data_IF_066227652416
#
_entry.id   IF_066227652416
#
_cell.length_a   1.000
_cell.length_b   1.000
_cell.length_c   1.000
_cell.angle_alpha   90.00
_cell.angle_beta   90.00
_cell.angle_gamma   90.00
#
_symmetry.space_group_name_H-M   'P 1'
#
loop_
_entity.id
_entity.type
_entity.pdbx_description
1 polymer ?
#
# COMPACT_ATOMS: atom_id res chain seq x y z
N UNK A 1 7.72 -3.30 -8.74
CA UNK A 1 7.59 -3.63 -10.25
C UNK A 1 8.95 -4.13 -10.70
N UNK A 2 9.67 -3.56 -11.12
CA UNK A 2 10.77 -3.32 -12.00
C UNK A 2 11.78 -4.54 -11.33
N UNK A 3 11.56 -4.73 -10.54
CA UNK A 3 12.76 -6.32 -10.43
C UNK A 3 11.91 -7.76 -10.64
N UNK A 4 10.75 -7.94 -10.96
CA UNK A 4 10.63 -9.29 -11.57
C UNK A 4 10.16 -9.32 -12.78
N UNK A 5 9.96 -8.42 -13.54
CA UNK A 5 9.92 -8.07 -15.23
C UNK A 5 11.64 -8.86 -15.79
N UNK A 6 12.61 -7.92 -15.30
CA UNK A 6 14.14 -8.32 -15.42
C UNK A 6 14.64 -9.73 -15.52
N UNK A 7 13.77 -10.17 -14.01
CA UNK A 7 14.16 -11.52 -13.69
C UNK A 7 13.72 -12.63 -14.45
N UNK A 8 12.63 -12.38 -14.64
CA UNK A 8 11.71 -13.34 -15.59
C UNK A 8 12.28 -13.78 -17.00
N UNK A 9 12.49 -12.40 -17.32
CA UNK A 9 13.40 -12.79 -18.92
C UNK A 9 14.31 -12.86 -18.99
N UNK A 10 15.71 -12.91 -17.92
CA UNK A 10 16.89 -13.54 -17.63
C UNK A 10 16.24 -15.21 -16.85
N UNK A 11 15.73 -15.57 -16.51
CA UNK A 11 15.61 -16.63 -16.27
C UNK A 11 15.00 -17.68 -17.92
N UNK A 12 14.61 -16.83 -18.44
CA UNK A 12 13.84 -17.17 -20.26
C UNK A 12 14.96 -17.76 -20.89
N UNK A 13 16.12 -16.87 -20.75
CA UNK A 13 17.49 -16.82 -21.36
C UNK A 13 18.26 -17.90 -20.83
N UNK A 14 18.23 -18.21 -19.45
CA UNK A 14 18.67 -19.31 -19.01
C UNK A 14 18.07 -21.08 -19.43
N UNK A 15 17.15 -20.34 -19.85
CA UNK A 15 16.42 -22.09 -20.55
C UNK A 15 15.12 -22.35 -19.73
N UNK A 16 14.30 -21.98 -18.76
CA UNK A 16 13.73 -22.23 -17.61
C UNK A 16 12.23 -22.02 -18.92
N UNK A 17 11.35 -22.82 -18.80
CA UNK A 17 10.16 -22.73 -19.22
C UNK A 17 9.08 -21.79 -18.63
N UNK A 18 8.45 -20.95 -19.57
CA UNK A 18 7.41 -19.97 -18.77
C UNK A 18 6.62 -20.72 -17.40
N UNK A 19 6.46 -22.15 -17.87
CA UNK A 19 5.79 -22.62 -16.92
C UNK A 19 6.66 -23.13 -15.15
N UNK A 20 7.69 -23.09 -15.36
CA UNK A 20 8.56 -23.22 -14.08
C UNK A 20 8.85 -22.16 -13.10
N UNK A 21 9.09 -20.92 -14.37
CA UNK A 21 9.34 -19.87 -13.63
C UNK A 21 8.05 -19.25 -12.95
N UNK A 22 6.53 -19.46 -13.63
CA UNK A 22 5.38 -19.17 -12.71
C UNK A 22 5.05 -20.01 -12.00
N UNK A 23 5.14 -21.20 -11.79
CA UNK A 23 5.80 -22.41 -10.54
C UNK A 23 6.12 -21.38 -9.31
N UNK A 24 7.79 -21.31 -9.58
CA UNK A 24 8.35 -20.94 -8.73
C UNK A 24 8.03 -19.66 -8.02
N UNK A 25 7.82 -18.60 -8.97
CA UNK A 25 6.47 -17.29 -7.98
C UNK A 25 5.81 -17.63 -7.08
N UNK A 26 4.66 -18.52 -7.84
CA UNK A 26 3.62 -18.89 -6.86
C UNK A 26 4.18 -19.81 -5.65
N UNK A 27 5.31 -20.74 -5.53
CA UNK A 27 5.83 -21.18 -4.28
C UNK A 27 6.77 -20.18 -3.49
N UNK A 28 7.14 -19.03 -3.97
CA UNK A 28 7.83 -18.35 -3.17
C UNK A 28 6.95 -17.22 -2.49
N UNK A 29 5.76 -17.35 -3.08
CA UNK A 29 5.01 -16.16 -2.65
C UNK A 29 4.55 -15.94 -0.89
N UNK A 30 4.47 -17.29 -0.59
CA UNK A 30 4.07 -17.68 1.08
C UNK A 30 5.73 -16.78 1.90
N UNK A 31 6.57 -17.12 1.46
CA UNK A 31 8.07 -16.54 2.13
C UNK A 31 7.81 -15.00 2.32
N UNK A 32 7.43 -14.16 0.78
CA UNK A 32 7.69 -12.96 0.45
C UNK A 32 5.97 -12.32 1.80
N UNK A 33 4.71 -13.05 2.27
CA UNK A 33 3.98 -12.29 2.31
C UNK A 33 4.17 -12.62 3.86
N UNK A 34 4.52 -14.34 4.74
CA UNK A 34 4.67 -14.28 6.28
C UNK A 34 6.34 -13.97 6.82
N UNK A 35 7.35 -14.46 6.10
CA UNK A 35 8.58 -14.42 6.63
C UNK A 35 9.47 -12.83 6.20
N UNK A 36 9.08 -12.56 5.07
CA UNK A 36 9.90 -10.88 4.36
C UNK A 36 8.85 -9.66 5.05
N UNK A 37 7.69 -9.75 4.33
CA UNK A 37 6.76 -8.86 4.66
C UNK A 37 6.26 -8.82 6.14
N UNK A 38 5.80 -10.09 6.71
CA UNK A 38 5.16 -10.14 8.01
C UNK A 38 5.80 -10.07 8.95
N UNK A 39 7.53 -10.60 8.96
CA UNK A 39 8.62 -10.90 9.97
C UNK A 39 7.75 -11.75 10.98
N UNK A 40 6.97 -13.00 10.74
CA UNK A 40 6.36 -13.90 11.38
C UNK A 40 7.40 -15.27 10.98
N UNK A 41 8.33 -15.72 11.69
CA UNK A 41 8.84 -16.94 11.80
C UNK A 41 8.67 -18.08 12.19
N UNK A 42 7.43 -17.86 13.23
CA UNK A 42 7.02 -18.95 14.12
C UNK A 42 5.25 -18.95 13.47
N UNK A 43 4.50 -19.59 12.64
CA UNK A 43 3.39 -19.46 11.95
C UNK A 43 2.41 -19.81 13.43
N UNK A 44 3.05 -20.99 13.98
CA UNK A 44 2.19 -21.34 15.09
C UNK A 44 1.59 -20.26 16.05
N UNK A 45 2.45 -19.04 16.61
CA UNK A 45 1.96 -17.86 17.55
C UNK A 45 1.10 -17.17 16.82
N UNK A 46 0.71 -16.72 15.55
CA UNK A 46 -0.36 -16.16 15.70
C UNK A 46 -1.72 -17.11 15.32
N UNK A 47 -1.85 -18.39 15.78
CA UNK A 47 -3.11 -18.50 15.89
C UNK A 47 -3.16 -20.19 14.97
N UNK A 48 -4.35 -20.69 14.80
CA UNK A 48 -4.87 -22.07 14.07
C UNK A 48 -5.47 -21.87 12.42
N UNK A 49 -5.99 -20.50 12.82
CA UNK A 49 -7.60 -19.83 11.95
C UNK A 49 -6.21 -18.64 10.53
N UNK A 50 -6.44 -19.28 9.03
CA UNK A 50 -5.92 -18.07 8.50
C UNK A 50 -7.28 -17.96 7.36
N UNK A 51 -6.95 -16.94 7.53
CA UNK A 51 -7.77 -15.83 6.47
C UNK A 51 -6.96 -15.46 5.52
N UNK A 52 -7.26 -15.94 4.10
CA UNK A 52 -6.37 -15.59 2.58
C UNK A 52 -7.20 -14.84 2.17
N UNK A 53 -6.66 -13.48 1.98
CA UNK A 53 -7.58 -11.95 1.40
C UNK A 53 -6.53 -11.23 0.12
N UNK A 54 -6.72 -10.24 -0.65
CA UNK A 54 -6.14 -9.38 -1.12
C UNK A 54 -6.31 -10.53 -2.92
N UNK A 55 -6.19 -9.81 -4.19
CA UNK A 55 -6.55 -10.02 -5.46
C UNK A 55 -5.91 -11.05 -5.59
N UNK A 56 -4.97 -11.24 -5.63
CA UNK A 56 -3.67 -12.60 -5.71
C UNK A 56 -4.11 -13.89 -4.94
N UNK A 57 -5.20 -13.68 -4.27
CA UNK A 57 -6.16 -15.00 -3.61
C UNK A 57 -6.85 -15.60 -4.91
N UNK A 58 -7.67 -14.86 -5.86
CA UNK A 58 -7.62 -15.58 -7.02
C UNK A 58 -7.39 -16.68 -7.93
N UNK A 59 -5.89 -16.65 -7.69
CA UNK A 59 -5.14 -17.33 -8.48
C UNK A 59 -4.78 -18.70 -7.57
N UNK A 60 -5.86 -19.78 -8.11
CA UNK A 60 -5.16 -20.88 -7.55
C UNK A 60 -3.91 -21.65 -7.28
N UNK A 61 -2.91 -21.72 -7.81
CA UNK A 61 -1.61 -22.36 -7.57
C UNK A 61 -1.03 -21.19 -6.36
N UNK A 62 -1.41 -19.66 -6.67
CA UNK A 62 -1.30 -19.06 -5.31
C UNK A 62 -1.74 -19.54 -4.03
N UNK A 63 -3.08 -19.69 -3.98
CA UNK A 63 -3.51 -20.24 -2.60
C UNK A 63 -2.94 -21.97 -2.48
N UNK A 64 -2.71 -22.59 -3.41
CA UNK A 64 -2.32 -23.66 -2.65
C UNK A 64 -0.70 -23.63 -2.51
N UNK A 65 0.24 -22.50 -3.02
CA UNK A 65 1.06 -22.67 -2.08
C UNK A 65 0.82 -22.07 -0.90
N UNK A 66 0.39 -21.05 -0.56
CA UNK A 66 -0.51 -20.84 0.70
C UNK A 66 -0.74 -22.34 1.61
N UNK A 67 -1.67 -22.48 1.18
CA UNK A 67 -2.00 -23.81 1.81
C UNK A 67 -0.78 -24.51 2.23
N UNK A 68 -0.04 -25.01 1.11
CA UNK A 68 0.77 -26.47 1.68
C UNK A 68 2.04 -25.32 2.33
N UNK A 69 2.19 -24.41 2.79
CA UNK A 69 3.47 -23.44 3.24
C UNK A 69 2.64 -23.95 4.45
N UNK A 70 1.13 -23.06 4.78
CA UNK A 70 0.88 -22.91 6.27
C UNK A 70 0.88 -24.14 6.67
N UNK A 71 0.30 -25.65 6.17
CA UNK A 71 -0.18 -26.67 6.83
C UNK A 71 0.73 -27.23 7.04
N UNK A 72 2.20 -27.62 6.54
CA UNK A 72 3.52 -27.51 6.39
C UNK A 72 4.05 -27.20 7.91
N UNK A 73 3.86 -26.03 8.43
CA UNK A 73 4.13 -25.22 9.56
C UNK A 73 3.21 -25.38 10.76
N UNK A 74 1.98 -25.88 10.38
CA UNK A 74 0.68 -25.48 11.23
C UNK A 74 -0.36 -26.71 10.75
N UNK A 75 0.16 -28.81 11.08
CA UNK A 75 -0.72 -29.04 10.42
C UNK A 75 -2.21 -29.80 10.76
N UNK A 76 -2.46 -28.70 11.93
CA UNK A 76 -3.89 -28.42 12.20
C UNK A 76 -4.78 -26.93 12.13
N UNK A 77 -3.88 -26.50 10.83
CA UNK A 77 -4.44 -25.08 10.66
C UNK A 77 -5.89 -25.06 9.97
N UNK A 78 -7.25 -24.46 10.30
CA UNK A 78 -7.91 -23.64 9.17
C UNK A 78 -7.19 -22.79 8.25
N UNK A 79 -7.80 -23.02 7.08
CA UNK A 79 -7.48 -21.97 6.21
C UNK A 79 -8.78 -21.83 5.55
N UNK A 80 -8.99 -20.44 5.15
CA UNK A 80 -10.43 -20.26 4.39
C UNK A 80 -9.90 -18.83 3.50
N UNK A 81 -10.38 -19.21 2.79
CA UNK A 81 -10.28 -17.75 1.69
C UNK A 81 -11.86 -16.65 1.65
N UNK A 82 -11.16 -15.56 1.57
CA UNK A 82 -12.44 -14.72 1.71
C UNK A 82 -13.11 -14.66 0.27
N UNK A 83 -14.47 -14.99 0.75
CA UNK A 83 -15.49 -15.23 -0.78
C UNK A 83 -15.14 -13.89 -1.81
N UNK A 84 -14.91 -12.69 -1.57
CA UNK A 84 -14.76 -11.57 -1.92
C UNK A 84 -13.71 -11.24 -1.90
N UNK A 85 -12.30 -12.03 -1.85
CA UNK A 85 -10.78 -11.91 -2.24
C UNK A 85 -9.90 -10.99 -2.35
N UNK A 86 -10.76 -10.17 -3.68
CA UNK A 86 -10.23 -9.01 -4.68
C UNK A 86 -10.64 -7.60 -4.08
N UNK A 87 -11.81 -8.15 -3.34
CA UNK A 87 -12.81 -6.45 -2.65
C UNK A 87 -12.87 -6.81 -1.22
N UNK A 88 -11.83 -7.55 -0.54
CA UNK A 88 -11.80 -8.16 1.00
C UNK A 88 -11.41 -6.32 1.61
N UNK A 89 -10.74 -5.81 1.27
CA UNK A 89 -9.95 -4.48 1.51
C UNK A 89 -10.80 -3.42 1.54
N UNK A 90 -12.08 -3.56 0.07
CA UNK A 90 -12.90 -1.81 0.14
C UNK A 90 -14.06 -2.27 0.93
N UNK A 91 -14.52 -3.69 1.14
CA UNK A 91 -15.40 -4.46 2.34
C UNK A 91 -15.08 -3.82 3.64
N UNK A 92 -13.75 -3.71 4.04
CA UNK A 92 -12.98 -3.59 5.44
C UNK A 92 -13.33 -1.92 5.41
N UNK A 93 -12.91 -1.59 4.64
CA UNK A 93 -12.91 0.29 4.53
C UNK A 93 -14.42 0.86 4.43
N UNK A 94 -14.94 -0.09 4.00
CA UNK A 94 -16.79 0.20 3.66
C UNK A 94 -17.39 0.24 5.67
N UNK A 95 -17.07 -1.04 6.21
CA UNK A 95 -17.41 -1.23 7.09
C UNK A 95 -16.96 -0.34 8.04
N UNK A 96 -15.67 -0.04 8.04
CA UNK A 96 -14.86 0.58 9.10
C UNK A 96 -15.57 2.22 8.95
N UNK A 97 -15.99 2.55 7.83
CA UNK A 97 -16.61 4.22 7.81
C UNK A 97 -17.95 4.01 8.45
N UNK A 98 -18.39 2.83 8.35
CA UNK A 98 -19.60 2.69 8.85
C UNK A 98 -19.75 2.48 10.19
N UNK A 99 -18.58 1.40 10.97
CA UNK A 99 -18.48 1.72 12.65
C UNK A 99 -18.15 2.73 13.16
N UNK A 100 -17.60 3.62 12.19
CA UNK A 100 -16.84 4.77 12.39
C UNK A 100 -18.16 6.61 12.36
N UNK A 101 -19.01 5.62 12.12
CA UNK A 101 -20.29 7.22 11.67
C UNK A 101 -21.38 7.32 12.65
N UNK A 102 -21.54 8.09 13.26
CA UNK A 102 -22.17 8.84 13.94
C UNK A 102 -23.35 9.10 13.20
N UNK A 103 -24.56 9.35 13.93
CA UNK A 103 -26.12 10.27 14.02
C UNK A 103 -26.04 11.40 13.35
N UNK A 104 -25.55 11.78 14.22
CA UNK A 104 -24.98 13.30 14.60
C UNK A 104 -23.96 14.44 13.32
N UNK A 105 -23.17 13.00 12.36
CA UNK A 105 -22.42 13.68 11.24
C UNK A 105 -23.16 13.00 10.30
N UNK A 106 -23.21 14.25 8.86
CA UNK A 106 -24.11 13.84 7.87
C UNK A 106 -22.67 13.11 7.38
N UNK A 107 -22.85 12.45 6.13
CA UNK A 107 -21.92 11.14 5.43
C UNK A 107 -21.77 12.69 4.02
N UNK A 108 -20.10 12.73 4.20
CA UNK A 108 -19.62 13.36 3.06
C UNK A 108 -19.50 12.90 1.31
N UNK A 109 -20.22 11.25 1.49
CA UNK A 109 -20.48 10.42 0.15
C UNK A 109 -21.65 11.39 -0.65
N UNK A 110 -21.37 12.06 -1.73
CA UNK A 110 -21.61 12.90 -3.11
C UNK A 110 -22.97 11.96 -3.39
N UNK A 111 -23.67 10.80 -3.37
CA UNK A 111 -24.39 10.11 -4.02
C UNK A 111 -23.53 9.28 -5.00
N UNK A 112 -24.35 8.57 -5.78
CA UNK A 112 -24.15 7.59 -6.44
C UNK A 112 -23.91 7.96 -8.14
N UNK A 113 -25.31 8.96 -8.08
CA UNK A 113 -25.34 10.39 -9.68
C UNK A 113 -24.13 10.76 -9.63
N UNK A 114 -23.19 11.82 -8.83
CA UNK A 114 -22.19 11.92 -9.19
C UNK A 114 -21.14 11.23 -9.27
N UNK A 115 -21.22 10.07 -8.79
CA UNK A 115 -20.41 9.09 -9.26
C UNK A 115 -20.28 8.74 -10.22
N UNK A 116 -21.78 8.36 -10.51
CA UNK A 116 -21.95 7.71 -12.58
C UNK A 116 -21.67 8.69 -13.56
N UNK A 117 -21.43 10.47 -13.23
CA UNK A 117 -21.30 11.01 -14.03
C UNK A 117 -19.81 11.83 -14.03
N UNK A 118 -19.26 10.80 -13.43
CA UNK A 118 -17.71 11.52 -12.74
C UNK A 118 -16.95 11.61 -13.82
N UNK A 119 -16.40 12.62 -14.42
CA UNK A 119 -15.44 13.06 -15.15
C UNK A 119 -14.04 13.15 -14.74
N UNK A 120 -13.27 12.25 -15.12
CA UNK A 120 -11.91 12.26 -14.92
C UNK A 120 -10.82 12.34 -15.71
N UNK A 121 -9.63 12.86 -15.64
CA UNK A 121 -8.59 12.96 -16.19
C UNK A 121 -7.11 12.61 -15.79
N UNK A 122 -6.46 11.83 -16.34
CA UNK A 122 -5.38 11.18 -15.49
C UNK A 122 -3.97 11.73 -16.43
N UNK A 123 -3.07 12.20 -15.61
CA UNK A 123 -1.49 13.04 -16.16
C UNK A 123 -0.20 12.56 -15.31
N UNK A 124 0.46 11.56 -16.40
CA UNK A 124 1.91 10.99 -15.41
C UNK A 124 2.83 11.53 -16.39
N UNK A 125 3.25 12.68 -16.39
CA UNK A 125 4.67 12.94 -17.04
C UNK A 125 5.88 13.30 -16.13
N UNK A 126 7.27 13.99 -16.69
CA UNK A 126 8.20 14.39 -15.59
C UNK A 126 7.81 15.82 -14.79
N UNK A 127 6.58 16.44 -15.28
CA UNK A 127 6.31 17.44 -14.12
C UNK A 127 5.52 16.70 -13.30
N UNK A 128 4.64 15.84 -13.04
CA UNK A 128 3.93 15.04 -12.29
C UNK A 128 5.17 14.11 -11.57
N UNK A 129 6.30 14.48 -11.60
CA UNK A 129 7.46 13.71 -10.36
C UNK A 129 7.55 14.21 -9.10
N UNK A 130 7.81 13.36 -7.99
CA UNK A 130 7.92 13.96 -6.78
C UNK A 130 9.34 14.44 -6.62
N UNK A 131 9.41 15.75 -6.17
CA UNK A 131 10.83 16.44 -5.49
C UNK A 131 11.39 16.23 -4.40
N UNK A 132 10.44 15.79 -3.56
CA UNK A 132 10.23 15.68 -1.90
C UNK A 132 11.67 14.98 -1.24
N UNK A 133 11.42 13.47 -2.30
CA UNK A 133 12.03 12.44 -1.80
C UNK A 133 12.92 11.67 -3.10
N UNK A 134 14.24 10.89 -1.86
CA UNK A 134 15.13 10.61 -2.86
C UNK A 134 14.96 9.90 -4.03
N UNK A 135 14.15 9.18 -4.08
CA UNK A 135 13.69 8.14 -5.60
C UNK A 135 12.84 8.82 -6.43
N UNK A 136 12.85 10.16 -5.73
CA UNK A 136 11.79 11.08 -7.16
C UNK A 136 10.53 10.10 -7.94
N UNK A 137 9.97 9.64 -6.86
CA UNK A 137 8.43 8.78 -7.27
C UNK A 137 8.17 9.16 -8.27
N UNK A 138 7.79 8.57 -9.52
CA UNK A 138 6.67 8.67 -10.36
C UNK A 138 5.48 8.79 -9.75
N UNK A 139 4.66 10.38 -10.04
CA UNK A 139 2.75 10.29 -9.54
C UNK A 139 2.36 10.51 -10.91
N UNK A 140 1.32 10.06 -10.18
CA UNK A 140 -0.49 10.48 -11.66
C UNK A 140 -1.21 11.63 -10.97
N UNK A 141 -1.21 12.16 -11.35
CA UNK A 141 -2.40 13.37 -11.55
C UNK A 141 -3.89 12.70 -11.73
N UNK A 142 -4.54 12.41 -10.85
CA UNK A 142 -5.92 12.19 -11.01
C UNK A 142 -7.01 13.39 -11.16
N UNK A 143 -7.24 13.95 -12.51
CA UNK A 143 -8.09 15.36 -11.98
C UNK A 143 -9.59 14.94 -12.06
N UNK A 144 -10.63 15.54 -11.34
CA UNK A 144 -11.78 14.69 -11.12
C UNK A 144 -12.69 16.34 -10.92
N UNK A 145 -13.61 15.97 -11.97
CA UNK A 145 -14.49 17.29 -12.30
C UNK A 145 -15.57 17.35 -10.92
N UNK A 146 -15.49 18.42 -9.98
CA UNK A 146 -16.15 18.62 -8.82
C UNK A 146 -16.47 20.05 -8.66
N UNK A 147 -18.18 20.31 -8.91
CA UNK A 147 -18.16 21.77 -8.98
C UNK A 147 -18.02 21.98 -7.29
N UNK A 148 -17.09 23.17 -7.09
CA UNK A 148 -17.17 24.08 -6.47
C UNK A 148 -15.56 24.10 -5.60
N UNK A 149 -14.97 22.60 -6.62
CA UNK A 149 -13.76 22.91 -6.53
C UNK A 149 -12.73 24.19 -7.14
N UNK A 150 -12.17 24.76 -6.03
CA UNK A 150 -10.63 26.08 -6.44
C UNK A 150 -10.07 25.82 -7.50
N UNK A 151 -9.92 24.80 -7.83
CA UNK A 151 -8.50 24.32 -9.14
C UNK A 151 -7.22 24.22 -8.33
N UNK A 152 -5.83 24.40 -9.02
CA UNK A 152 -4.64 24.59 -9.00
C UNK A 152 -3.65 25.32 -10.11
N UNK A 153 -4.54 26.28 -10.04
CA UNK A 153 -3.85 27.23 -11.18
C UNK A 153 -2.10 27.40 -11.27
N UNK A 154 -1.63 27.61 -9.66
CA UNK A 154 -0.04 27.80 -9.71
C UNK A 154 0.46 26.21 -9.24
N UNK A 155 -0.14 24.99 -9.81
CA UNK A 155 0.32 23.74 -10.44
C UNK A 155 1.40 23.51 -11.66
N UNK A 156 2.68 23.25 -11.66
CA UNK A 156 3.51 22.99 -12.89
C UNK A 156 2.13 22.20 -13.81
N UNK A 157 0.96 21.47 -13.43
CA UNK A 157 0.05 21.02 -14.03
C UNK A 157 -1.06 21.97 -13.67
N UNK A 158 -1.43 23.01 -14.89
CA UNK A 158 -2.44 23.93 -13.73
C UNK A 158 -3.93 23.20 -13.99
N UNK A 159 -4.75 23.44 -12.72
CA UNK A 159 -5.66 22.89 -12.77
C UNK A 159 -6.94 23.64 -12.72
N UNK A 160 -8.13 23.96 -13.11
CA UNK A 160 -9.21 24.85 -13.71
C UNK A 160 -10.16 24.46 -12.39
N UNK A 161 -10.45 25.90 -12.05
CA UNK A 161 -11.54 25.92 -11.14
C UNK A 161 -12.94 24.39 -11.59
N UNK A 162 -13.65 24.03 -10.86
CA UNK A 162 -14.88 23.07 -10.89
C UNK A 162 -13.99 21.54 -11.12
N UNK A 163 -12.37 21.26 -11.05
CA UNK A 163 -11.77 20.64 -10.76
C UNK A 163 -10.89 20.56 -9.19
N UNK A 164 -11.06 19.06 -8.65
CA UNK A 164 -10.13 18.71 -7.91
C UNK A 164 -9.02 17.37 -8.21
N UNK A 165 -7.82 17.59 -7.55
CA UNK A 165 -6.72 16.97 -8.13
C UNK A 165 -6.31 15.91 -6.87
N UNK A 166 -6.44 14.57 -6.89
CA UNK A 166 -5.93 13.33 -6.22
C UNK A 166 -4.74 12.70 -6.99
N UNK A 167 -4.12 12.61 -5.84
CA UNK A 167 -2.41 11.67 -5.96
C UNK A 167 -2.37 10.59 -6.20
N UNK A 168 -1.86 9.82 -7.02
CA UNK A 168 -1.28 8.75 -6.77
C UNK A 168 -0.09 8.26 -7.79
N UNK A 169 0.23 6.87 -7.22
CA UNK A 169 1.53 6.40 -7.46
C UNK A 169 2.86 6.95 -6.82
N UNK A 170 2.48 7.34 -5.69
CA UNK A 170 3.58 7.98 -4.93
C UNK A 170 4.19 7.02 -4.22
N UNK A 171 5.39 6.80 -4.03
CA UNK A 171 6.16 6.00 -2.87
C UNK A 171 6.18 6.33 -1.47
N UNK A 172 5.83 7.40 -1.36
CA UNK A 172 5.77 8.56 0.12
C UNK A 172 4.94 8.94 0.68
N UNK A 173 4.31 9.58 1.77
CA UNK A 173 3.50 10.65 2.10
C UNK A 173 3.83 11.50 1.39
N UNK A 174 5.00 12.42 1.24
CA UNK A 174 4.76 13.69 1.03
C UNK A 174 4.67 13.88 -0.55
N UNK A 175 4.66 12.77 -1.06
CA UNK A 175 4.50 12.77 -2.64
C UNK A 175 2.86 12.91 -3.31
N UNK A 176 1.97 12.95 -1.82
CA UNK A 176 0.44 13.11 -1.75
C UNK A 176 -0.07 14.84 -2.07
N UNK A 177 1.25 15.39 -2.02
CA UNK A 177 0.76 16.82 -1.87
C UNK A 177 1.66 17.31 -3.29
N UNK A 178 1.10 18.69 -3.52
CA UNK A 178 2.16 19.50 -4.50
C UNK A 178 2.47 20.82 -4.08
N UNK A 179 1.95 21.38 -2.23
CA UNK A 179 2.69 22.77 -2.16
C UNK A 179 3.80 22.63 -0.97
N UNK A 180 4.91 23.48 -0.85
CA UNK A 180 5.51 23.25 0.16
C UNK A 180 5.34 23.39 1.23
N UNK A 181 3.65 24.33 1.57
CA UNK A 181 3.12 24.28 2.92
C UNK A 181 2.55 23.20 2.93
N UNK A 182 1.50 22.64 2.29
CA UNK A 182 1.28 21.13 2.62
C UNK A 182 2.47 20.08 2.84
N UNK A 183 3.20 19.95 1.96
CA UNK A 183 4.32 19.30 2.31
C UNK A 183 5.28 19.68 3.85
N UNK A 184 4.67 20.56 4.63
CA UNK A 184 5.51 21.18 5.83
C UNK A 184 4.49 20.21 7.14
N UNK A 185 3.03 20.70 6.31
CA UNK A 185 1.95 19.71 7.03
C UNK A 185 2.51 18.22 7.16
N UNK A 186 2.35 17.74 6.35
CA UNK A 186 2.72 16.03 5.96
C UNK A 186 3.61 15.80 7.31
N UNK A 187 4.94 16.56 7.05
CA UNK A 187 6.24 16.56 7.92
C UNK A 187 5.72 16.31 9.41
N UNK A 188 4.86 17.43 9.83
CA UNK A 188 4.64 17.33 10.80
C UNK A 188 3.59 16.03 11.58
N UNK A 189 2.97 15.97 10.77
CA UNK A 189 2.19 14.28 10.73
C UNK A 189 3.00 12.95 10.86
N UNK A 190 3.87 13.02 10.17
CA UNK A 190 4.97 11.95 10.08
C UNK A 190 5.97 11.79 11.51
N UNK A 191 6.46 13.44 11.92
CA UNK A 191 6.78 13.24 13.40
C UNK A 191 6.16 12.90 14.20
N UNK A 192 4.75 13.66 14.55
CA UNK A 192 4.11 13.11 15.41
C UNK A 192 3.63 12.04 15.68
N UNK A 193 3.52 10.86 14.56
CA UNK A 193 3.01 9.54 14.26
C UNK A 193 4.50 8.50 14.74
N UNK A 194 5.45 8.88 14.38
CA UNK A 194 6.79 8.62 14.66
C UNK A 194 7.07 8.76 16.37
N UNK A 195 6.72 9.80 16.85
CA UNK A 195 6.79 10.16 18.55
C UNK A 195 5.52 8.98 19.05
N UNK A 196 4.52 8.78 18.82
CA UNK A 196 3.49 7.58 18.94
C UNK A 196 3.69 6.41 19.16
N UNK A 197 4.38 5.99 17.81
CA UNK A 197 4.51 4.75 17.38
C UNK A 197 5.96 4.71 17.18
N UNK A 198 6.78 4.49 18.21
CA UNK A 198 8.31 4.77 18.19
C UNK A 198 9.14 3.34 17.14
N UNK A 199 9.94 3.19 16.84
CA UNK A 199 10.37 2.12 15.84
C UNK A 199 11.39 1.72 17.24
N UNK A 200 10.93 0.52 17.81
CA UNK A 200 11.52 0.24 19.22
C UNK A 200 12.80 -0.68 19.05
N UNK A 201 13.11 -1.10 17.38
CA UNK A 201 13.99 -1.62 16.94
C UNK A 201 15.34 -0.21 16.45
N UNK A 202 15.15 0.67 15.68
CA UNK A 202 16.00 1.91 15.85
C UNK A 202 16.32 2.20 16.95
N UNK A 203 15.03 2.53 17.84
CA UNK A 203 15.89 3.09 19.35
C UNK A 203 17.03 2.19 19.89
N UNK A 204 16.62 1.13 20.03
CA UNK A 204 17.49 -0.17 20.72
C UNK A 204 19.04 0.09 19.47
N UNK A 205 18.61 -0.14 18.33
CA UNK A 205 19.92 0.00 17.81
C UNK A 205 20.97 1.33 18.12
N UNK A 206 20.03 2.83 17.90
CA UNK A 206 20.59 3.72 18.70
C UNK A 206 21.43 4.33 20.24
N UNK A 207 20.40 3.00 20.81
CA UNK A 207 20.88 3.39 22.20
C UNK A 207 21.58 2.28 22.73
N UNK A 208 21.73 0.55 22.20
CA UNK A 208 22.34 -0.38 23.09
C UNK A 208 23.56 -0.43 23.45
N UNK A 209 24.50 0.12 22.52
CA UNK A 209 25.83 0.57 22.53
C UNK A 209 26.29 1.68 22.38
N UNK A 210 25.22 2.73 22.98
CA UNK A 210 25.89 4.06 23.92
C UNK A 210 26.16 3.64 25.29
N UNK A 211 27.94 3.69 25.42
CA UNK A 211 28.40 4.15 26.55
C UNK A 211 27.70 4.88 27.45
N UNK A 212 27.34 4.99 28.43
CA UNK A 212 27.33 6.06 29.41
C UNK A 212 28.13 6.77 29.60
N UNK A 213 28.37 7.91 29.04
CA UNK A 213 29.59 9.10 29.30
C UNK A 213 29.33 9.65 30.47
N UNK A 214 29.89 9.44 31.61
CA UNK A 214 29.89 9.42 32.74
C UNK A 214 30.80 10.80 33.20
N UNK A 215 30.79 12.00 33.13
CA UNK A 215 31.83 12.80 33.24
C UNK A 215 32.04 13.07 34.85
N UNK A 216 32.77 12.62 35.26
CA UNK A 216 33.69 12.79 36.46
C UNK A 216 34.92 13.70 36.55
#
# INVERSE_FOLDING_TARGET
GVFLQSDIIRQQRHGWSPAEIMASLAAILPLNVWVYAAQIHNLRSIGRCFVLQGGTHRNLAVVKAQVDFITAKVPDAEILIHPYAGEAGAIGAALAARDAWHEDRPSRFRGFDAVDRLEYRSTTSGDTTCVWCPVHCRRTFIDVRLEGSGGRAWSKVPLDEGWERIISGNACPKGQVEDVSEVKLVKREMEELRRAFPNVGDLVRKSAFRRSFDPS
#
